data_IF_222293368801
#
_entry.id   IF_222293368801
#
_cell.length_a   1.000
_cell.length_b   1.000
_cell.length_c   1.000
_cell.angle_alpha   90.00
_cell.angle_beta   90.00
_cell.angle_gamma   90.00
#
_symmetry.space_group_name_H-M   'P 1'
#
loop_
_entity.id
_entity.type
_entity.pdbx_description
1 polymer ?
#
# COMPACT_ATOMS: atom_id res chain seq x y z
N UNK A 1 12.89 -13.12 -30.87
CA UNK A 1 13.08 -12.85 -29.12
C UNK A 1 12.06 -13.68 -28.26
N UNK A 2 12.01 -15.04 -28.18
CA UNK A 2 10.53 -15.26 -27.50
C UNK A 2 11.11 -15.48 -26.28
N UNK A 3 9.34 -14.87 -25.61
CA UNK A 3 9.56 -15.25 -23.79
C UNK A 3 9.43 -16.56 -23.40
N UNK A 4 10.61 -16.57 -22.33
CA UNK A 4 10.26 -18.18 -21.44
C UNK A 4 8.72 -18.47 -21.16
N UNK A 5 8.22 -19.46 -21.86
CA UNK A 5 6.54 -19.84 -21.37
C UNK A 5 7.37 -20.54 -19.35
N UNK A 6 6.91 -19.64 -19.14
CA UNK A 6 7.03 -20.41 -17.04
C UNK A 6 6.31 -21.57 -17.57
N UNK A 7 6.81 -22.73 -16.92
CA UNK A 7 6.23 -24.15 -16.68
C UNK A 7 5.20 -23.95 -15.61
N UNK A 8 4.28 -24.23 -15.98
CA UNK A 8 3.30 -24.78 -14.64
C UNK A 8 3.80 -25.28 -13.80
N UNK A 9 4.00 -25.06 -12.41
CA UNK A 9 4.80 -26.10 -11.29
C UNK A 9 3.79 -27.42 -11.40
N UNK A 10 4.45 -28.65 -11.53
CA UNK A 10 3.87 -30.20 -11.69
C UNK A 10 3.03 -30.03 -10.57
N UNK A 11 1.51 -30.07 -10.25
CA UNK A 11 0.80 -30.55 -9.18
C UNK A 11 1.80 -31.54 -8.32
N UNK A 12 3.02 -31.47 -7.59
CA UNK A 12 2.76 -32.31 -6.70
C UNK A 12 2.57 -32.28 -5.21
N UNK A 13 1.78 -33.41 -5.03
CA UNK A 13 1.34 -33.33 -3.32
C UNK A 13 -0.18 -32.34 -3.48
N UNK A 14 -1.19 -32.75 -2.02
CA UNK A 14 -2.61 -31.74 -1.91
C UNK A 14 -1.69 -31.13 -0.64
N UNK A 15 -1.72 -30.06 -1.08
CA UNK A 15 -1.46 -28.94 -0.11
C UNK A 15 -2.19 -28.48 1.04
N UNK A 16 -2.27 -29.55 2.10
CA UNK A 16 -3.16 -29.07 3.25
C UNK A 16 -2.89 -27.86 3.68
N UNK A 17 -3.82 -26.92 3.72
CA UNK A 17 -3.73 -25.55 3.91
C UNK A 17 -3.99 -24.49 2.71
N UNK A 18 -3.81 -23.53 3.59
CA UNK A 18 -4.31 -22.27 2.39
C UNK A 18 -3.67 -21.70 1.04
N UNK A 19 -4.11 -21.20 -0.07
CA UNK A 19 -3.44 -20.59 -0.84
C UNK A 19 -2.74 -19.81 -0.88
N UNK A 20 -3.26 -18.95 -0.08
CA UNK A 20 -2.63 -17.60 0.35
C UNK A 20 -1.15 -17.35 0.01
N UNK A 21 -0.63 -16.19 -0.01
CA UNK A 21 1.11 -15.96 -0.61
C UNK A 21 0.63 -14.26 0.12
N UNK A 22 1.95 -14.19 1.23
CA UNK A 22 2.15 -12.22 1.70
C UNK A 22 3.00 -12.10 0.10
N UNK A 23 3.48 -10.76 0.45
CA UNK A 23 4.45 -9.93 -1.03
C UNK A 23 5.55 -10.50 -0.91
N UNK A 24 6.22 -11.43 -0.02
CA UNK A 24 7.50 -11.88 0.07
C UNK A 24 6.79 -13.91 -0.57
N UNK A 25 6.10 -13.90 -1.35
CA UNK A 25 5.38 -15.34 -1.37
C UNK A 25 5.56 -16.75 -0.27
N UNK A 26 5.31 -15.97 1.06
CA UNK A 26 5.10 -16.84 2.25
C UNK A 26 4.11 -17.52 2.48
N UNK A 27 3.65 -18.48 2.95
CA UNK A 27 2.61 -19.03 3.43
C UNK A 27 2.51 -18.86 5.18
N UNK A 28 1.39 -17.93 5.32
CA UNK A 28 0.88 -17.89 7.07
C UNK A 28 0.87 -19.34 7.70
N UNK A 29 -0.05 -20.43 6.92
CA UNK A 29 0.27 -21.73 7.47
C UNK A 29 0.77 -22.96 6.39
N UNK A 30 2.17 -23.40 6.83
CA UNK A 30 2.76 -24.39 6.71
C UNK A 30 2.36 -25.31 7.07
N UNK A 31 1.66 -25.28 8.13
CA UNK A 31 1.66 -26.43 9.41
C UNK A 31 0.30 -26.93 9.33
N UNK A 32 -0.48 -27.29 8.49
CA UNK A 32 -1.58 -28.44 8.57
C UNK A 32 -2.27 -28.03 9.65
N UNK A 33 -2.54 -26.87 10.01
CA UNK A 33 -3.72 -26.64 11.09
C UNK A 33 -4.13 -25.91 10.69
N UNK A 34 -5.70 -26.56 10.66
CA UNK A 34 -6.88 -25.87 10.41
C UNK A 34 -7.11 -24.25 11.27
N UNK A 35 -6.27 -23.59 11.08
CA UNK A 35 -6.15 -21.90 11.94
C UNK A 35 -6.37 -21.15 10.45
N UNK A 36 -7.78 -20.39 10.47
CA UNK A 36 -7.88 -19.38 9.74
C UNK A 36 -6.44 -18.72 9.57
N UNK A 37 -5.67 -18.45 8.58
CA UNK A 37 -4.28 -17.97 8.59
C UNK A 37 -4.83 -16.37 8.26
N UNK A 38 -4.19 -15.40 9.23
CA UNK A 38 -3.97 -13.76 8.96
C UNK A 38 -3.20 -13.46 7.97
N UNK A 39 -3.08 -13.37 6.49
CA UNK A 39 -2.48 -12.91 5.20
C UNK A 39 -2.17 -11.87 5.78
N UNK A 40 -0.71 -11.21 6.13
CA UNK A 40 -0.17 -10.12 6.26
C UNK A 40 0.89 -10.13 5.71
N UNK A 41 0.42 -8.69 4.54
CA UNK A 41 1.87 -7.79 3.75
C UNK A 41 2.34 -6.74 4.15
N UNK A 42 3.33 -6.44 4.47
CA UNK A 42 3.62 -5.11 5.39
C UNK A 42 4.46 -4.29 3.76
N UNK A 43 4.40 -2.95 3.93
CA UNK A 43 5.22 -2.17 2.78
C UNK A 43 6.17 -1.11 4.23
N UNK A 44 6.91 -1.15 3.30
CA UNK A 44 7.94 0.31 4.18
C UNK A 44 8.74 0.70 3.50
N UNK A 45 9.53 2.32 3.59
CA UNK A 45 10.85 2.73 3.16
C UNK A 45 11.80 2.16 4.05
N UNK A 46 12.61 1.83 3.51
CA UNK A 46 13.88 1.80 3.93
C UNK A 46 14.90 3.15 4.36
N UNK A 47 16.29 2.72 4.89
CA UNK A 47 17.09 3.90 4.99
C UNK A 47 17.59 4.44 3.81
N UNK A 48 17.24 3.78 3.07
CA UNK A 48 18.40 3.96 1.59
C UNK A 48 17.17 4.05 0.37
N UNK A 49 15.58 5.10 0.64
CA UNK A 49 14.67 5.13 0.39
C UNK A 49 14.06 3.65 -0.95
N UNK A 50 14.39 2.82 -0.45
CA UNK A 50 13.38 2.02 -1.33
C UNK A 50 12.05 1.41 -0.51
N UNK A 51 10.83 1.28 -1.11
CA UNK A 51 9.59 0.51 -0.74
C UNK A 51 10.10 -0.83 -0.99
N UNK A 52 10.00 -1.49 0.64
CA UNK A 52 10.35 -2.80 0.77
C UNK A 52 9.02 -3.78 1.27
N UNK A 53 8.69 -4.35 0.39
CA UNK A 53 7.76 -5.78 1.21
C UNK A 53 8.47 -6.55 2.17
N UNK A 54 7.57 -6.51 3.54
CA UNK A 54 8.18 -6.85 4.55
C UNK A 54 7.50 -7.77 5.11
N UNK A 55 7.63 -9.19 5.31
CA UNK A 55 7.10 -10.34 6.02
C UNK A 55 8.07 -10.93 7.10
N UNK A 56 7.51 -12.60 7.47
CA UNK A 56 8.30 -13.10 8.28
C UNK A 56 9.51 -13.43 8.15
N UNK A 57 10.52 -13.49 6.98
CA UNK A 57 11.47 -13.44 6.03
C UNK A 57 11.82 -12.18 5.78
N UNK A 58 13.12 -11.89 4.92
CA UNK A 58 13.86 -10.87 4.91
C UNK A 58 13.15 -9.81 3.95
N UNK A 59 13.37 -8.75 3.96
CA UNK A 59 12.42 -7.64 3.32
C UNK A 59 13.16 -7.63 1.86
N UNK A 60 12.38 -7.43 1.28
CA UNK A 60 13.02 -7.30 -0.36
C UNK A 60 12.40 -6.30 -0.92
N UNK A 61 13.25 -5.39 -1.90
CA UNK A 61 12.67 -4.20 -2.45
C UNK A 61 12.07 -4.21 -3.69
N UNK A 62 10.93 -3.66 -3.83
CA UNK A 62 10.14 -3.67 -4.54
C UNK A 62 10.74 -2.48 -5.93
N UNK A 63 10.70 -1.65 -5.39
CA UNK A 63 11.21 -0.13 -5.71
C UNK A 63 11.85 0.45 -5.35
N UNK A 64 12.80 1.16 -6.22
CA UNK A 64 13.69 2.06 -5.42
C UNK A 64 13.39 3.60 -5.70
N UNK A 65 14.20 4.35 -5.14
CA UNK A 65 14.13 6.38 -5.21
C UNK A 65 12.16 6.73 -4.74
N UNK A 66 11.89 5.98 -4.02
CA UNK A 66 10.95 6.11 -2.49
C UNK A 66 10.97 7.29 -1.89
N UNK A 67 10.60 8.99 -2.40
CA UNK A 67 11.30 9.95 -1.66
C UNK A 67 10.03 9.91 -0.32
N UNK A 68 9.05 9.80 -0.72
CA UNK A 68 7.87 9.74 0.36
C UNK A 68 7.11 8.27 -0.06
N UNK A 69 6.21 7.68 0.90
CA UNK A 69 5.12 7.00 0.64
C UNK A 69 4.07 6.94 2.06
N UNK A 70 3.02 7.64 1.24
CA UNK A 70 2.06 7.63 2.29
C UNK A 70 0.50 7.03 1.73
N UNK A 71 -0.15 6.81 2.99
CA UNK A 71 -1.07 5.66 2.59
C UNK A 71 -2.65 6.16 3.86
N UNK A 72 -3.01 6.75 2.98
CA UNK A 72 -4.54 7.27 3.97
C UNK A 72 -6.01 6.49 3.36
N UNK A 73 -6.61 6.57 4.06
CA UNK A 73 -7.75 5.41 4.32
C UNK A 73 -8.93 6.39 4.60
N UNK A 74 -9.76 6.09 3.08
CA UNK A 74 -11.44 6.17 3.24
C UNK A 74 -12.32 5.58 3.91
N UNK A 75 -12.76 6.16 5.01
CA UNK A 75 -13.46 5.89 6.23
C UNK A 75 -14.99 6.16 5.99
N UNK A 76 -15.79 5.44 5.45
CA UNK A 76 -17.23 5.74 6.30
C UNK A 76 -17.49 5.90 7.94
N UNK A 77 -18.30 6.74 8.09
CA UNK A 77 -18.68 8.00 9.23
C UNK A 77 -20.16 7.94 8.69
N UNK A 78 -21.24 8.19 10.13
CA UNK A 78 -22.26 9.11 9.96
C UNK A 78 -22.01 10.84 10.30
N UNK A 79 -22.63 11.90 9.72
CA UNK A 79 -22.59 12.88 9.73
C UNK A 79 -23.10 13.38 10.99
N UNK A 80 -22.58 13.63 12.43
CA UNK A 80 -22.92 13.95 13.20
C UNK A 80 -24.21 15.32 13.35
N UNK A 81 -24.46 15.66 12.25
CA UNK A 81 -25.84 16.34 12.28
C UNK A 81 -26.70 16.09 12.03
N UNK A 82 -26.60 15.13 10.57
CA UNK A 82 -27.77 14.90 10.07
C UNK A 82 -27.95 13.57 9.84
N UNK A 83 -27.08 12.53 10.61
CA UNK A 83 -26.90 11.26 10.71
C UNK A 83 -26.45 10.26 9.48
N UNK A 84 -26.27 11.19 8.75
CA UNK A 84 -26.24 10.46 7.24
C UNK A 84 -25.17 10.14 7.32
N UNK A 85 -24.57 8.88 6.26
CA UNK A 85 -23.50 8.37 5.75
C UNK A 85 -22.38 9.29 4.94
N UNK A 86 -21.23 9.38 5.17
CA UNK A 86 -20.61 10.13 4.27
C UNK A 86 -19.16 9.88 4.39
N UNK A 87 -18.41 9.55 3.35
CA UNK A 87 -16.50 9.11 3.24
C UNK A 87 -15.98 10.69 3.37
N UNK A 88 -14.76 10.00 4.59
CA UNK A 88 -13.78 10.70 4.80
C UNK A 88 -12.27 10.30 4.62
N UNK A 89 -11.53 11.19 3.89
CA UNK A 89 -10.15 10.82 4.26
C UNK A 89 -9.50 10.60 5.64
N UNK A 90 -8.48 9.72 6.31
CA UNK A 90 -8.18 9.82 7.62
C UNK A 90 -6.76 9.29 7.58
N UNK A 91 -6.11 9.47 8.38
CA UNK A 91 -4.96 8.48 8.81
C UNK A 91 -4.82 7.09 9.96
N UNK A 92 -4.15 5.86 9.78
CA UNK A 92 -4.26 5.19 10.62
C UNK A 92 -4.36 5.47 12.18
N UNK A 93 -3.65 6.45 12.77
CA UNK A 93 -3.77 7.37 14.06
C UNK A 93 -4.65 7.77 14.15
N UNK A 94 -6.19 7.67 13.58
CA UNK A 94 -7.10 8.53 14.01
C UNK A 94 -8.62 7.24 13.40
N UNK A 95 -7.60 5.95 13.41
CA UNK A 95 -8.59 4.88 13.21
C UNK A 95 -8.38 3.94 14.30
N UNK A 96 -8.86 4.06 15.48
CA UNK A 96 -8.57 4.29 16.96
C UNK A 96 -9.02 2.14 17.46
N UNK A 97 -10.49 1.80 17.08
CA UNK A 97 -10.93 0.64 17.16
C UNK A 97 -10.94 -0.13 15.86
N UNK A 98 -11.08 -1.33 16.10
CA UNK A 98 -11.27 -2.25 15.37
C UNK A 98 -12.71 -2.55 14.27
N UNK A 99 -13.67 -1.83 15.25
CA UNK A 99 -15.05 -1.79 14.58
C UNK A 99 -14.58 -0.47 13.16
N UNK A 100 -14.18 0.59 13.25
CA UNK A 100 -13.84 1.77 12.82
C UNK A 100 -13.04 1.22 11.55
N UNK A 101 -11.78 0.57 11.62
CA UNK A 101 -11.30 -0.52 10.42
C UNK A 101 -12.34 -0.90 9.66
N UNK A 102 -13.61 -1.58 10.05
CA UNK A 102 -14.84 -2.21 9.26
C UNK A 102 -15.22 -1.02 8.56
N UNK A 103 -14.88 -0.11 8.81
CA UNK A 103 -16.11 0.85 7.97
C UNK A 103 -14.62 1.64 6.93
N UNK A 104 -13.32 1.25 6.69
CA UNK A 104 -12.54 1.75 5.53
C UNK A 104 -13.24 0.49 4.48
N UNK A 105 -13.29 1.75 3.56
CA UNK A 105 -13.91 1.52 2.34
C UNK A 105 -12.67 1.32 1.08
N UNK A 106 -11.79 2.27 0.99
CA UNK A 106 -10.70 2.71 0.44
C UNK A 106 -9.58 2.98 0.75
N UNK A 107 -8.35 2.56 0.68
CA UNK A 107 -6.80 3.14 0.71
C UNK A 107 -6.79 3.84 -0.54
N UNK A 108 -6.35 5.21 -0.26
CA UNK A 108 -5.45 5.76 -1.50
C UNK A 108 -3.51 5.53 -0.89
N UNK A 109 -3.36 5.40 -1.78
CA UNK A 109 -1.32 5.41 -1.62
C UNK A 109 -0.96 6.20 -2.60
N UNK A 110 0.06 7.40 -2.01
CA UNK A 110 0.99 8.25 -2.77
C UNK A 110 2.11 7.95 -2.32
N UNK A 111 2.61 7.66 -3.76
CA UNK A 111 4.47 7.44 -3.78
C UNK A 111 4.64 8.60 -4.93
N UNK A 112 5.68 8.58 -3.73
CA UNK A 112 6.95 10.18 -4.24
C UNK A 112 8.24 9.62 -4.66
N UNK A 113 8.54 9.88 -6.22
CA UNK A 113 9.62 9.10 -6.70
C UNK A 113 10.75 10.15 -7.05
N UNK A 114 11.78 10.14 -6.98
CA UNK A 114 12.54 10.87 -6.95
C UNK A 114 13.97 10.20 -8.36
N UNK A 115 13.97 10.34 -9.33
CA UNK A 115 14.84 10.01 -10.60
C UNK A 115 17.09 10.07 -9.45
N UNK A 116 17.74 9.07 -9.91
CA UNK A 116 19.03 9.70 -9.50
C UNK A 116 19.35 11.02 -10.27
N UNK A 117 19.16 10.71 -11.92
CA UNK A 117 19.98 11.72 -12.84
C UNK A 117 19.83 13.60 -13.18
N UNK A 118 20.66 14.02 -12.63
CA UNK A 118 20.70 15.43 -12.69
C UNK A 118 20.02 15.63 -13.96
N UNK A 119 18.77 16.51 -14.02
CA UNK A 119 18.37 17.35 -15.05
C UNK A 119 18.08 18.95 -15.19
N UNK A 120 18.09 19.25 -16.05
CA UNK A 120 17.93 20.50 -15.78
C UNK A 120 16.34 20.34 -16.25
N UNK A 121 15.44 20.99 -14.79
CA UNK A 121 14.08 20.72 -14.90
C UNK A 121 13.24 21.86 -15.20
N UNK A 122 14.36 23.06 -15.82
CA UNK A 122 13.58 24.75 -15.87
C UNK A 122 12.86 25.11 -15.14
N UNK A 123 12.98 25.01 -13.71
CA UNK A 123 12.52 25.99 -12.30
C UNK A 123 10.97 24.99 -12.62
N UNK A 124 10.48 24.13 -12.88
CA UNK A 124 9.15 23.56 -12.66
C UNK A 124 9.10 22.87 -11.43
N UNK A 125 7.56 23.05 -10.72
CA UNK A 125 7.24 22.59 -9.45
C UNK A 125 6.19 21.38 -10.07
N UNK A 126 5.87 20.98 -9.01
CA UNK A 126 5.05 19.85 -8.73
C UNK A 126 3.95 19.62 -7.31
N UNK A 127 2.89 18.91 -7.23
CA UNK A 127 2.38 18.34 -5.68
C UNK A 127 3.35 17.86 -5.41
N UNK A 128 3.41 17.42 -4.49
CA UNK A 128 3.51 16.30 -3.70
C UNK A 128 2.46 15.50 -3.00
N UNK A 129 3.26 14.46 -2.03
CA UNK A 129 2.15 13.62 -1.64
C UNK A 129 1.01 14.32 -0.23
N UNK A 130 2.01 15.44 0.08
CA UNK A 130 1.71 16.31 1.42
C UNK A 130 0.55 17.70 0.65
N UNK A 131 0.60 17.87 -0.68
CA UNK A 131 -0.01 18.57 -1.19
C UNK A 131 -1.83 18.26 -1.10
N UNK A 132 -2.50 19.88 -0.44
CA UNK A 132 -3.68 19.69 -0.32
C UNK A 132 -4.28 21.07 -1.51
N UNK A 133 -4.93 21.25 -1.96
CA UNK A 133 -5.91 22.62 -2.51
C UNK A 133 -5.21 23.88 -1.35
N UNK A 134 -4.65 24.51 -1.96
CA UNK A 134 -4.67 26.51 -1.37
C UNK A 134 -3.09 25.86 -1.60
N UNK A 135 -2.30 25.04 -1.05
CA UNK A 135 -0.91 24.77 -0.54
C UNK A 135 0.02 25.13 -2.52
N UNK A 136 1.31 26.06 -1.72
CA UNK A 136 2.16 26.09 -2.96
C UNK A 136 2.73 24.96 -3.24
N UNK A 137 2.96 24.90 -5.03
CA UNK A 137 3.40 23.86 -5.40
C UNK A 137 4.84 23.75 -5.38
N UNK A 138 5.99 22.37 -5.12
CA UNK A 138 6.92 22.10 -4.38
C UNK A 138 7.91 22.92 -5.86
N UNK A 139 9.58 23.21 -5.92
CA UNK A 139 10.49 22.94 -7.08
C UNK A 139 10.88 21.77 -6.92
N UNK A 140 11.07 21.44 -8.41
CA UNK A 140 11.57 19.53 -8.92
C UNK A 140 12.71 19.50 -8.56
N UNK A 141 13.74 20.63 -8.29
CA UNK A 141 15.11 21.10 -8.28
C UNK A 141 15.71 20.46 -9.58
N UNK A 142 16.66 20.15 -9.31
CA UNK A 142 17.43 19.33 -10.76
C UNK A 142 17.61 17.64 -10.91
N UNK A 143 16.22 17.07 -10.64
CA UNK A 143 16.21 15.67 -10.93
C UNK A 143 14.21 15.65 -10.72
N UNK A 144 14.11 14.52 -11.82
CA UNK A 144 13.06 13.97 -12.08
C UNK A 144 12.53 13.81 -10.76
N UNK A 145 11.01 14.02 -10.89
CA UNK A 145 10.17 13.79 -9.83
C UNK A 145 8.65 13.25 -10.16
N UNK A 146 8.19 11.76 -9.90
CA UNK A 146 6.92 11.34 -10.15
C UNK A 146 6.25 11.28 -9.28
N UNK A 147 4.88 11.78 -9.04
CA UNK A 147 3.82 11.35 -7.78
C UNK A 147 2.58 10.46 -8.67
N UNK A 148 2.97 9.07 -7.94
CA UNK A 148 1.47 8.44 -8.38
C UNK A 148 0.80 8.28 -7.11
N UNK A 149 -0.35 8.18 -7.64
CA UNK A 149 -1.83 8.61 -6.05
C UNK A 149 -2.71 8.37 -6.73
N UNK A 150 -3.09 6.56 -6.04
CA UNK A 150 -3.91 5.89 -6.67
C UNK A 150 -5.23 5.36 -5.51
N UNK A 151 -6.16 5.43 -5.74
CA UNK A 151 -7.21 4.67 -4.67
C UNK A 151 -7.53 3.50 -5.21
N UNK A 152 -7.49 2.74 -4.09
CA UNK A 152 -7.99 1.41 -4.32
C UNK A 152 -9.44 0.64 -3.08
N UNK A 153 -10.03 0.38 -3.85
CA UNK A 153 -11.65 0.28 -3.46
C UNK A 153 -11.12 -1.24 -2.50
N UNK A 154 -11.48 -1.33 -0.87
CA UNK A 154 -11.13 -2.93 -0.45
C UNK A 154 -12.92 -3.16 0.18
N UNK A 155 -13.07 -4.48 -0.17
CA UNK A 155 -14.45 -4.95 0.26
C UNK A 155 -14.10 -5.91 1.58
N UNK A 156 -14.82 -5.00 2.66
CA UNK A 156 -13.94 -4.96 3.67
C UNK A 156 -15.30 -6.12 4.33
N UNK A 157 -16.08 -6.73 4.06
CA UNK A 157 -17.31 -7.48 4.37
C UNK A 157 -16.67 -8.33 5.49
N UNK A 158 -15.44 -9.00 5.00
CA UNK A 158 -15.03 -9.88 6.09
C UNK A 158 -13.94 -9.52 7.60
N UNK A 159 -14.44 -8.33 7.97
CA UNK A 159 -13.42 -7.63 8.79
C UNK A 159 -14.20 -8.05 9.76
N UNK A 160 -13.20 -8.47 11.20
CA UNK A 160 -13.75 -9.30 12.13
C UNK A 160 -13.91 -8.14 13.12
N UNK A 161 -15.13 -7.68 14.05
CA UNK A 161 -14.51 -6.15 14.91
C UNK A 161 -14.96 -7.30 16.12
N UNK A 162 -14.11 -7.22 16.13
CA UNK A 162 -13.30 -8.10 17.69
C UNK A 162 -13.24 -6.63 18.73
#
# INVERSE_FOLDING_TARGET
MLEPIYASPTATAASNGYLLRNCLAENPDSSNAIVAPVLESKFKLDAKNNLVCAGSGAAQPIVSGVMDFQVTYLQQVLDAATKQPQFRYTSATNITTSADWGNVHAVEVCLEFEGDEIIDTAGSTYRDCNWKTGDAEKSRGKKMRVIYRNTFYVRNQGWQAT
#
